data_IF_936952691990
#
_entry.id   IF_936952691990
#
_cell.length_a   1.000
_cell.length_b   1.000
_cell.length_c   1.000
_cell.angle_alpha   90.00
_cell.angle_beta   90.00
_cell.angle_gamma   90.00
#
_symmetry.space_group_name_H-M   'P 1'
#
loop_
_entity.id
_entity.type
_entity.pdbx_description
1 polymer ?
#
# COMPACT_ATOMS: atom_id res chain seq x y z
N UNK A 1 8.04 -45.17 -48.01
CA UNK A 1 7.30 -44.71 -47.21
C UNK A 1 8.08 -44.25 -45.76
N UNK A 2 9.28 -44.36 -45.99
CA UNK A 2 10.00 -43.59 -44.76
C UNK A 2 10.50 -42.10 -45.29
N UNK A 3 10.50 -41.33 -46.87
CA UNK A 3 10.46 -40.37 -46.69
C UNK A 3 9.79 -39.27 -46.92
N UNK A 4 8.12 -39.92 -46.95
CA UNK A 4 6.94 -39.48 -47.04
C UNK A 4 6.69 -39.00 -45.32
N UNK A 5 6.58 -40.24 -44.62
CA UNK A 5 6.83 -39.78 -42.92
C UNK A 5 7.58 -38.48 -42.59
N UNK A 6 9.23 -38.39 -43.16
CA UNK A 6 9.62 -37.49 -42.83
C UNK A 6 9.42 -35.92 -43.06
N UNK A 7 8.53 -35.84 -44.48
CA UNK A 7 8.35 -34.78 -44.78
C UNK A 7 6.81 -34.39 -43.83
N UNK A 8 5.92 -35.58 -43.11
CA UNK A 8 4.98 -34.75 -42.39
C UNK A 8 5.82 -34.20 -41.00
N UNK A 9 6.69 -34.81 -40.68
CA UNK A 9 6.77 -34.41 -39.52
C UNK A 9 7.83 -33.12 -39.38
N UNK A 10 8.45 -32.29 -40.57
CA UNK A 10 8.98 -31.74 -40.74
C UNK A 10 7.79 -30.09 -40.76
N UNK A 11 7.09 -30.59 -41.47
CA UNK A 11 6.09 -29.32 -41.89
C UNK A 11 5.27 -29.53 -40.39
N UNK A 12 4.89 -30.18 -39.88
CA UNK A 12 4.14 -30.48 -38.13
C UNK A 12 5.47 -29.41 -37.43
N UNK A 13 6.43 -29.83 -37.16
CA UNK A 13 7.64 -29.15 -35.99
C UNK A 13 7.24 -27.37 -37.03
N UNK A 14 7.24 -26.98 -37.89
CA UNK A 14 7.70 -25.78 -38.57
C UNK A 14 6.15 -24.80 -38.08
N UNK A 15 4.61 -25.85 -37.60
CA UNK A 15 3.38 -24.81 -37.75
C UNK A 15 3.80 -25.06 -36.25
N UNK A 16 4.72 -25.50 -35.37
CA UNK A 16 4.54 -25.76 -33.60
C UNK A 16 5.32 -24.59 -33.51
N UNK A 17 6.10 -24.01 -33.99
CA UNK A 17 7.71 -23.26 -33.95
C UNK A 17 7.31 -21.59 -33.86
N UNK A 18 6.15 -21.91 -35.00
CA UNK A 18 5.31 -20.22 -35.17
C UNK A 18 3.87 -19.94 -33.73
N UNK A 19 4.18 -21.00 -33.01
CA UNK A 19 2.45 -20.82 -32.26
C UNK A 19 3.53 -20.30 -30.79
N UNK A 20 4.50 -20.69 -30.66
CA UNK A 20 5.56 -20.41 -29.69
C UNK A 20 6.14 -18.64 -29.70
N UNK A 21 6.32 -18.22 -31.26
CA UNK A 21 6.75 -17.03 -30.84
C UNK A 21 5.70 -15.74 -31.20
N UNK A 22 4.61 -16.54 -31.05
CA UNK A 22 3.57 -15.22 -31.38
C UNK A 22 2.64 -15.27 -29.77
N UNK A 23 3.63 -15.59 -28.27
CA UNK A 23 3.38 -15.43 -27.06
C UNK A 23 4.05 -13.98 -26.43
N UNK A 24 4.95 -13.20 -27.61
CA UNK A 24 5.52 -11.73 -27.61
C UNK A 24 4.89 -10.91 -27.39
N UNK A 25 3.87 -10.92 -25.41
CA UNK A 25 4.58 -9.71 -24.40
C UNK A 25 3.46 -8.75 -24.95
N UNK A 26 1.96 -8.62 -24.59
CA UNK A 26 1.25 -7.38 -24.11
C UNK A 26 1.78 -7.28 -22.84
N UNK A 27 2.95 -6.63 -22.93
CA UNK A 27 3.35 -6.21 -21.41
C UNK A 27 2.34 -4.94 -21.36
N UNK A 28 1.45 -4.85 -21.47
CA UNK A 28 0.74 -3.63 -20.97
C UNK A 28 1.60 -3.29 -19.69
N UNK A 29 2.67 -2.62 -19.24
CA UNK A 29 3.72 -2.01 -18.34
C UNK A 29 2.38 -1.00 -17.60
N UNK A 30 1.38 -1.61 -16.73
CA UNK A 30 0.88 -0.74 -15.89
C UNK A 30 2.18 0.39 -15.38
N UNK A 31 2.00 0.97 -15.50
CA UNK A 31 2.84 2.42 -15.00
C UNK A 31 2.25 2.58 -13.16
N UNK A 32 2.53 1.95 -12.25
CA UNK A 32 2.44 2.10 -11.24
C UNK A 32 2.93 3.46 -10.84
N UNK A 33 1.69 4.50 -10.54
CA UNK A 33 2.12 5.54 -9.89
C UNK A 33 3.21 5.57 -8.59
N UNK A 34 4.12 6.49 -8.65
CA UNK A 34 5.53 6.74 -7.69
C UNK A 34 4.61 6.98 -6.56
N UNK A 35 4.12 6.49 -5.60
CA UNK A 35 3.68 6.93 -4.31
C UNK A 35 4.30 7.86 -3.69
N UNK A 36 3.38 9.50 -3.23
CA UNK A 36 3.96 10.33 -2.71
C UNK A 36 3.43 11.03 -1.48
N UNK A 37 3.95 11.32 -0.52
CA UNK A 37 2.91 11.54 0.77
C UNK A 37 3.25 12.89 1.30
N UNK A 38 2.46 13.64 0.70
CA UNK A 38 2.32 15.09 1.50
C UNK A 38 1.58 15.41 2.41
N UNK A 39 1.53 14.46 3.39
CA UNK A 39 1.06 14.57 5.04
C UNK A 39 3.12 15.33 5.63
N UNK A 40 3.92 14.42 5.38
CA UNK A 40 4.82 14.39 6.33
C UNK A 40 5.59 15.83 5.55
N UNK A 41 5.31 16.42 4.38
CA UNK A 41 5.84 17.48 4.06
C UNK A 41 4.77 18.36 3.41
N UNK A 42 4.58 19.79 3.55
CA UNK A 42 4.00 20.47 2.32
C UNK A 42 4.03 20.55 1.29
N UNK A 43 5.05 20.08 0.84
CA UNK A 43 5.60 19.72 -0.73
C UNK A 43 5.40 18.37 -0.60
N UNK A 44 5.45 17.68 -2.31
CA UNK A 44 4.73 16.50 -2.22
C UNK A 44 6.38 15.97 -2.71
N UNK A 45 6.55 14.94 -1.45
CA UNK A 45 8.74 14.52 -1.64
C UNK A 45 8.06 12.71 -1.41
N UNK A 46 8.84 12.34 -1.94
CA UNK A 46 8.76 10.47 -1.64
C UNK A 46 9.54 10.19 -0.74
N UNK A 47 8.82 8.90 0.27
CA UNK A 47 8.81 8.53 1.23
C UNK A 47 10.49 8.40 1.32
N UNK A 48 11.00 7.64 0.28
CA UNK A 48 12.88 6.86 0.19
C UNK A 48 13.54 8.55 0.46
N UNK A 49 12.92 9.55 0.13
CA UNK A 49 13.83 11.36 -0.01
C UNK A 49 13.37 11.59 1.55
N UNK A 50 12.56 11.25 2.12
CA UNK A 50 12.86 11.71 3.61
C UNK A 50 13.40 11.21 4.93
N UNK A 51 14.39 11.90 5.57
CA UNK A 51 14.92 11.56 6.41
C UNK A 51 14.20 11.61 7.96
N UNK A 52 12.83 10.92 7.57
CA UNK A 52 12.12 10.59 8.39
C UNK A 52 11.22 9.53 8.77
N UNK A 53 10.53 9.14 9.86
CA UNK A 53 9.98 7.55 9.62
C UNK A 53 8.27 8.10 9.71
N UNK A 54 8.17 7.23 8.46
CA UNK A 54 6.58 7.95 7.78
C UNK A 54 6.33 6.33 7.67
N UNK A 55 4.57 6.45 7.64
CA UNK A 55 3.83 5.14 7.51
C UNK A 55 2.67 6.31 6.66
N UNK A 56 2.38 5.08 5.76
CA UNK A 56 1.36 5.27 4.68
C UNK A 56 0.25 3.97 5.46
N UNK A 57 -0.99 4.33 5.57
CA UNK A 57 -2.30 3.69 5.29
C UNK A 57 -2.37 3.92 4.08
N UNK A 58 -2.78 3.17 2.83
CA UNK A 58 -3.58 3.32 1.93
C UNK A 58 -4.92 2.46 1.94
N UNK A 59 -5.89 3.13 0.86
CA UNK A 59 -7.47 1.95 1.12
C UNK A 59 -7.22 0.45 0.82
N UNK A 60 -6.35 0.31 0.20
CA UNK A 60 -6.09 -0.96 -0.59
C UNK A 60 -5.46 -1.65 1.23
N UNK A 61 -5.03 -1.34 2.03
CA UNK A 61 -4.82 -1.73 3.40
C UNK A 61 -6.01 -1.88 4.12
N UNK A 62 -6.46 -1.01 4.14
CA UNK A 62 -7.92 -0.73 4.88
C UNK A 62 -8.74 -1.91 4.87
N UNK A 63 -8.66 -1.92 3.25
CA UNK A 63 -10.12 -3.08 2.84
C UNK A 63 -9.65 -4.67 3.34
N UNK A 64 -8.28 -4.74 3.36
CA UNK A 64 -8.21 -6.00 4.11
C UNK A 64 -8.05 -6.41 5.43
N UNK A 65 -8.36 -5.09 6.35
CA UNK A 65 -8.23 -5.49 7.54
C UNK A 65 -10.03 -5.45 8.33
N UNK A 66 -9.92 -6.04 9.09
CA UNK A 66 -11.31 -6.39 9.81
C UNK A 66 -11.16 -5.65 10.73
N UNK A 67 -11.18 -3.99 11.02
CA UNK A 67 -11.16 -3.20 12.20
C UNK A 67 -12.20 -2.08 12.51
N UNK A 68 -12.45 -2.02 13.51
CA UNK A 68 -13.81 -1.55 14.21
C UNK A 68 -13.84 0.25 14.20
N UNK A 69 -12.86 0.58 14.47
CA UNK A 69 -12.22 1.83 14.41
C UNK A 69 -10.29 2.44 14.53
N UNK A 70 -10.46 3.83 13.61
CA UNK A 70 -9.34 4.10 13.69
C UNK A 70 -8.09 4.08 14.87
N UNK A 71 -8.89 3.89 15.40
CA UNK A 71 -7.93 4.24 17.27
C UNK A 71 -7.14 2.50 16.80
N UNK A 72 -7.74 1.25 17.08
CA UNK A 72 -7.44 0.18 16.60
C UNK A 72 -6.57 -0.38 15.39
N UNK A 73 -6.66 0.44 14.37
CA UNK A 73 -5.44 0.38 13.16
C UNK A 73 -4.42 1.02 13.78
N UNK A 74 -4.68 2.25 13.97
CA UNK A 74 -3.16 3.18 14.92
C UNK A 74 -2.09 2.16 16.03
N UNK A 75 -2.93 1.55 16.91
CA UNK A 75 -2.41 0.81 17.76
C UNK A 75 -1.51 -0.27 17.14
N UNK A 76 -1.80 -0.84 16.13
CA UNK A 76 -0.84 -1.85 15.09
C UNK A 76 0.42 -1.18 15.28
N UNK A 77 0.78 -0.08 14.77
CA UNK A 77 1.86 0.48 14.27
C UNK A 77 2.78 0.55 15.43
N UNK A 78 3.88 0.31 14.96
CA UNK A 78 4.92 0.50 15.87
C UNK A 78 5.71 1.32 16.47
N UNK A 79 5.48 2.41 17.66
CA UNK A 79 5.96 3.24 18.46
C UNK A 79 4.34 4.04 18.75
N UNK A 80 3.57 3.53 18.32
CA UNK A 80 1.90 4.31 18.47
C UNK A 80 1.36 3.64 19.88
N UNK A 81 0.29 4.10 20.89
CA UNK A 81 -0.17 3.51 21.40
C UNK A 81 -0.98 4.23 22.14
N UNK A 82 -2.47 3.75 21.70
CA UNK A 82 -4.04 4.26 22.21
C UNK A 82 -4.60 3.58 23.22
N UNK A 83 -3.90 4.05 24.23
CA UNK A 83 -4.75 3.61 25.60
C UNK A 83 -6.69 4.36 25.26
N UNK A 84 -7.54 3.24 25.69
CA UNK A 84 -8.78 3.09 25.50
C UNK A 84 -9.31 3.17 23.96
N UNK A 85 -8.12 2.19 22.93
CA UNK A 85 -8.43 2.41 21.89
C UNK A 85 -9.48 0.81 21.59
N UNK A 86 -9.51 0.17 22.45
CA UNK A 86 -10.50 -1.05 22.69
C UNK A 86 -12.15 -0.49 23.75
N UNK A 87 -12.13 0.60 23.88
CA UNK A 87 -13.18 1.14 25.03
C UNK A 87 -14.39 1.09 23.82
N UNK A 88 -15.72 1.39 24.25
CA UNK A 88 -17.15 1.78 23.57
C UNK A 88 -16.73 3.07 23.29
N UNK A 89 -17.49 3.34 21.23
CA UNK A 89 -17.23 4.82 21.09
C UNK A 89 -17.99 6.01 22.05
N UNK A 90 -16.70 7.05 22.10
CA UNK A 90 -17.17 8.17 22.60
C UNK A 90 -16.35 8.41 23.92
N UNK A 91 -15.62 7.12 24.43
CA UNK A 91 -15.09 7.59 25.10
C UNK A 91 -13.39 8.21 25.20
N UNK A 92 -13.31 9.25 25.95
CA UNK A 92 -11.54 9.95 25.42
C UNK A 92 -10.83 8.84 25.25
N UNK A 93 -9.67 9.71 24.17
CA UNK A 93 -8.61 8.19 23.81
C UNK A 93 -7.27 9.01 24.71
N UNK A 94 -6.49 8.57 24.81
CA UNK A 94 -5.13 8.61 25.08
C UNK A 94 -4.25 8.06 24.10
N UNK A 95 -3.77 9.47 23.64
CA UNK A 95 -2.65 9.01 21.63
C UNK A 95 -0.98 9.35 22.79
N UNK A 96 -0.39 8.26 22.31
CA UNK A 96 0.89 8.28 22.58
C UNK A 96 2.11 7.78 21.29
N UNK A 97 2.87 8.60 21.28
CA UNK A 97 3.35 8.30 19.72
C UNK A 97 5.19 8.69 20.51
N UNK A 98 5.84 7.77 20.08
CA UNK A 98 7.68 7.33 20.49
C UNK A 98 7.31 8.04 22.28
N UNK A 99 6.47 8.16 22.96
CA UNK A 99 6.21 8.31 24.17
C UNK A 99 6.12 9.69 24.49
N UNK A 100 5.77 10.50 23.29
CA UNK A 100 4.63 11.49 23.75
C UNK A 100 3.06 11.70 23.32
N UNK A 101 3.35 12.52 24.69
CA UNK A 101 1.65 12.44 25.21
C UNK A 101 0.19 13.33 24.14
N UNK A 102 -0.64 13.32 23.93
CA UNK A 102 -1.87 13.64 23.44
C UNK A 102 -1.54 15.27 22.98
N UNK A 103 -1.26 16.11 23.80
CA UNK A 103 -1.09 17.51 23.99
C UNK A 103 0.03 18.01 23.24
N UNK A 104 1.15 16.81 22.83
CA UNK A 104 2.49 17.18 22.48
C UNK A 104 2.20 16.43 20.82
N UNK A 105 0.98 16.17 20.63
CA UNK A 105 0.69 15.08 18.83
C UNK A 105 0.13 16.20 17.97
N UNK A 106 0.60 16.42 16.93
CA UNK A 106 -0.31 16.89 16.26
C UNK A 106 -1.20 16.45 15.34
N UNK A 107 -2.66 16.54 15.29
CA UNK A 107 -3.60 15.81 14.46
C UNK A 107 -4.13 16.81 13.11
N UNK A 108 -4.16 16.05 11.86
CA UNK A 108 -4.28 16.72 11.20
C UNK A 108 -5.71 16.10 10.38
N UNK A 109 -6.54 16.68 10.17
CA UNK A 109 -7.45 16.26 8.99
C UNK A 109 -7.61 17.08 7.87
N UNK A 110 -7.61 16.42 6.71
CA UNK A 110 -7.50 17.01 5.54
C UNK A 110 -6.39 17.95 5.50
N UNK A 111 -5.29 18.08 6.35
CA UNK A 111 -4.38 19.40 6.40
C UNK A 111 -4.89 20.24 7.53
N UNK A 112 -5.79 20.08 8.45
CA UNK A 112 -6.16 21.21 8.78
C UNK A 112 -5.81 20.71 10.42
N UNK A 113 -5.73 21.44 11.59
CA UNK A 113 -5.11 20.72 12.94
C UNK A 113 -6.26 20.88 13.54
N UNK A 114 -6.54 19.79 14.55
CA UNK A 114 -7.75 19.49 15.09
C UNK A 114 -6.85 19.18 16.57
N UNK A 115 -7.71 20.20 17.68
CA UNK A 115 -7.02 20.30 18.87
C UNK A 115 -8.52 20.35 19.84
N UNK A 116 -8.80 19.16 20.42
CA UNK A 116 -9.70 19.42 21.63
C UNK A 116 -9.40 21.02 22.22
N UNK A 117 -10.67 20.98 22.28
CA UNK A 117 -11.05 22.94 22.99
C UNK A 117 -11.07 22.92 24.30
N UNK A 118 -11.16 21.79 25.03
CA UNK A 118 -11.35 21.35 26.46
C UNK A 118 -10.17 21.86 27.27
#
# INVERSE_FOLDING_TARGET
>A
MKNFITLVIINVTSIFTMSLVAQDATNDKINELTEVVVVASKFPVKIENTGRSVVNIDQSTLEKLPFQTVASLLTQITGIEINGSQNAAGKNLGYYVRGGRSHQLLILIDGIPVTDAS
#
